data_IF_171041784116
#
_entry.id   IF_171041784116
#
_cell.length_a   1.000
_cell.length_b   1.000
_cell.length_c   1.000
_cell.angle_alpha   90.00
_cell.angle_beta   90.00
_cell.angle_gamma   90.00
#
_symmetry.space_group_name_H-M   'P 1'
#
loop_
_entity.id
_entity.type
_entity.pdbx_description
1 polymer ?
#
# COMPACT_ATOMS: atom_id res chain seq x y z
N UNK A 1 19.26 -19.99 5.25
CA UNK A 1 19.34 -21.29 5.94
C UNK A 1 17.33 -21.46 5.37
N UNK A 2 17.16 -22.30 5.31
CA UNK A 2 15.30 -22.25 4.99
C UNK A 2 15.09 -23.43 6.33
N UNK A 3 14.04 -22.83 6.79
CA UNK A 3 13.23 -23.83 7.81
C UNK A 3 11.43 -23.85 7.57
N UNK A 4 11.54 -24.94 7.33
CA UNK A 4 9.75 -25.97 7.21
C UNK A 4 8.96 -25.68 8.65
N UNK A 5 8.14 -25.22 9.21
CA UNK A 5 7.40 -25.30 10.56
C UNK A 5 6.58 -26.10 9.90
N UNK A 6 5.98 -27.36 11.14
CA UNK A 6 5.16 -28.18 10.86
C UNK A 6 5.24 -28.64 12.40
N UNK A 7 3.92 -28.86 13.02
CA UNK A 7 3.15 -29.10 13.96
C UNK A 7 4.43 -30.56 14.99
N UNK A 8 4.63 -30.95 14.00
CA UNK A 8 5.50 -32.10 14.72
C UNK A 8 7.40 -31.90 15.27
N UNK A 9 7.68 -30.57 14.63
CA UNK A 9 8.50 -30.29 14.55
C UNK A 9 9.27 -28.86 15.34
N UNK A 10 7.90 -27.82 15.57
CA UNK A 10 8.58 -26.57 16.25
C UNK A 10 8.45 -26.61 17.21
N UNK A 11 9.40 -26.41 18.39
CA UNK A 11 10.85 -25.69 18.09
C UNK A 11 11.81 -26.28 18.10
N UNK A 12 11.81 -27.74 18.59
CA UNK A 12 12.84 -28.46 18.92
C UNK A 12 13.67 -28.97 17.69
N UNK A 13 13.01 -29.82 16.26
CA UNK A 13 13.68 -29.91 15.09
C UNK A 13 14.42 -29.02 14.24
N UNK A 14 13.64 -27.62 14.58
CA UNK A 14 14.27 -26.29 13.91
C UNK A 14 15.70 -25.30 14.55
N UNK A 15 15.64 -25.70 15.72
CA UNK A 15 16.58 -25.30 16.91
C UNK A 15 17.66 -26.44 16.45
N UNK A 16 17.44 -27.66 16.35
CA UNK A 16 18.41 -28.67 15.99
C UNK A 16 19.49 -28.34 14.69
N UNK A 17 18.95 -28.29 14.07
CA UNK A 17 18.80 -27.90 12.51
C UNK A 17 19.59 -26.65 12.66
N UNK A 18 19.59 -25.76 13.45
CA UNK A 18 20.36 -24.08 13.86
C UNK A 18 21.69 -24.47 14.18
N UNK A 19 21.53 -25.16 15.26
CA UNK A 19 22.84 -25.91 16.12
C UNK A 19 23.41 -26.68 15.35
N UNK A 20 23.36 -27.50 14.57
CA UNK A 20 23.75 -28.29 13.00
C UNK A 20 24.42 -27.46 12.09
N UNK A 21 23.94 -26.51 11.96
CA UNK A 21 24.29 -25.55 10.62
C UNK A 21 25.53 -24.59 11.26
N UNK A 22 26.41 -25.12 12.24
CA UNK A 22 27.49 -24.32 12.84
C UNK A 22 27.43 -23.35 12.85
N UNK A 23 25.95 -22.56 12.71
CA UNK A 23 26.31 -20.63 12.76
C UNK A 23 26.25 -20.12 11.95
N UNK A 24 26.61 -20.90 11.07
CA UNK A 24 27.26 -20.04 9.28
C UNK A 24 26.04 -19.47 8.59
N UNK A 25 24.68 -19.16 9.18
CA UNK A 25 23.59 -18.44 8.64
C UNK A 25 23.57 -17.28 8.33
N UNK A 26 23.07 -16.37 7.33
CA UNK A 26 23.10 -15.00 6.66
C UNK A 26 21.56 -14.53 7.54
N UNK A 27 20.92 -15.49 7.04
CA UNK A 27 18.71 -15.52 7.70
C UNK A 27 18.67 -16.78 8.05
N UNK A 28 17.46 -16.59 8.35
CA UNK A 28 16.91 -18.39 8.65
C UNK A 28 15.43 -17.53 8.05
N UNK A 29 14.80 -18.32 6.90
CA UNK A 29 13.25 -18.31 6.00
C UNK A 29 12.81 -19.04 6.66
N UNK A 30 11.56 -18.87 7.50
CA UNK A 30 10.43 -19.52 8.13
C UNK A 30 9.40 -19.92 6.32
N UNK A 31 8.96 -20.82 6.65
CA UNK A 31 8.15 -21.68 5.97
C UNK A 31 6.88 -21.96 6.46
N UNK A 32 5.55 -21.33 6.31
CA UNK A 32 5.00 -21.91 7.65
C UNK A 32 3.91 -23.40 6.83
N UNK A 33 4.33 -24.80 7.07
CA UNK A 33 3.24 -25.82 6.18
C UNK A 33 1.57 -25.44 6.98
N UNK A 34 1.24 -26.75 6.35
CA UNK A 34 -0.60 -26.62 6.51
C UNK A 34 -0.60 -26.61 7.63
N UNK A 35 0.01 -27.15 8.95
CA UNK A 35 -0.13 -27.61 10.64
C UNK A 35 1.18 -26.46 10.79
N UNK A 36 1.14 -25.28 10.47
CA UNK A 36 1.84 -24.32 11.07
C UNK A 36 1.24 -23.60 12.66
N UNK A 37 -0.30 -23.91 12.77
CA UNK A 37 -1.26 -23.65 13.51
C UNK A 37 -1.40 -24.40 15.01
N UNK A 38 -1.06 -25.62 14.47
CA UNK A 38 -0.75 -26.17 15.64
C UNK A 38 0.19 -26.24 16.44
N UNK A 39 1.27 -25.93 15.70
CA UNK A 39 2.98 -25.89 15.71
C UNK A 39 3.14 -24.95 16.59
N UNK A 40 2.76 -23.54 16.06
CA UNK A 40 3.03 -22.17 16.91
C UNK A 40 1.72 -22.04 18.41
N UNK A 41 2.18 -21.72 19.18
CA UNK A 41 1.26 -21.63 20.22
C UNK A 41 2.04 -20.43 21.30
N UNK A 42 2.03 -19.90 22.00
CA UNK A 42 2.68 -18.87 22.87
C UNK A 42 4.21 -19.82 23.41
N UNK A 43 3.73 -20.61 24.43
CA UNK A 43 4.76 -21.52 25.38
C UNK A 43 6.03 -22.40 24.09
N UNK A 44 5.01 -22.82 22.87
CA UNK A 44 6.58 -23.12 21.95
C UNK A 44 7.19 -21.84 20.99
N UNK A 45 6.53 -20.91 21.18
CA UNK A 45 7.33 -19.87 20.23
C UNK A 45 8.11 -18.79 21.53
N UNK A 46 7.88 -18.63 22.52
CA UNK A 46 8.83 -18.64 23.94
C UNK A 46 9.86 -19.44 24.31
N UNK A 47 9.37 -20.76 23.85
CA UNK A 47 10.78 -22.05 23.65
C UNK A 47 11.42 -21.53 22.57
N UNK A 48 11.12 -21.23 21.38
CA UNK A 48 11.53 -21.15 20.18
C UNK A 48 13.01 -19.70 20.44
N UNK A 49 11.87 -18.97 20.94
CA UNK A 49 13.18 -17.22 21.15
C UNK A 49 13.95 -17.76 22.04
N UNK A 50 13.56 -17.99 23.25
CA UNK A 50 14.80 -18.82 24.50
C UNK A 50 15.80 -19.24 24.01
N UNK A 51 15.82 -20.58 23.40
CA UNK A 51 16.54 -20.94 22.57
C UNK A 51 17.26 -20.73 21.86
N UNK A 52 17.19 -19.63 20.87
CA UNK A 52 17.40 -19.17 19.95
C UNK A 52 18.35 -18.50 20.01
N UNK A 53 17.84 -17.51 21.19
CA UNK A 53 19.00 -16.73 21.70
C UNK A 53 20.20 -17.27 22.71
N UNK A 54 19.96 -18.30 23.03
CA UNK A 54 21.20 -18.83 23.81
C UNK A 54 22.41 -19.21 22.48
N UNK A 55 21.59 -19.85 21.77
CA UNK A 55 22.25 -20.38 20.24
C UNK A 55 23.01 -19.57 19.78
N UNK A 56 22.54 -18.29 19.53
CA UNK A 56 22.61 -16.83 18.81
C UNK A 56 24.12 -15.93 19.86
N UNK A 57 23.78 -16.14 21.13
CA UNK A 57 24.48 -15.65 21.85
C UNK A 57 25.96 -15.83 21.76
N UNK A 58 26.66 -16.65 21.11
CA UNK A 58 28.06 -16.98 20.99
C UNK A 58 28.79 -16.53 19.78
N UNK A 59 27.66 -15.06 19.16
CA UNK A 59 27.78 -14.54 17.37
C UNK A 59 28.02 -13.48 17.92
N UNK A 60 29.22 -12.84 16.73
CA UNK A 60 28.74 -11.55 16.93
C UNK A 60 27.81 -10.76 15.94
N UNK A 61 26.80 -11.68 15.33
CA UNK A 61 25.75 -10.89 14.13
C UNK A 61 24.48 -10.23 14.66
N UNK A 62 23.89 -9.48 14.84
CA UNK A 62 23.07 -8.90 15.16
C UNK A 62 21.77 -10.05 15.38
N UNK A 63 20.39 -9.94 15.64
CA UNK A 63 19.95 -10.85 15.70
C UNK A 63 18.65 -10.03 15.19
N UNK A 64 18.95 -8.83 14.89
CA UNK A 64 17.67 -7.73 14.43
C UNK A 64 17.29 -8.28 13.03
N UNK A 65 16.47 -8.44 12.47
CA UNK A 65 16.32 -8.52 11.08
C UNK A 65 16.41 -9.98 10.54
N UNK A 66 17.09 -10.67 11.36
CA UNK A 66 17.74 -12.33 10.73
C UNK A 66 16.74 -13.31 10.16
N UNK A 67 15.07 -12.88 10.94
CA UNK A 67 14.56 -13.98 10.12
C UNK A 67 13.27 -13.32 9.23
N UNK A 68 13.37 -14.50 8.36
CA UNK A 68 12.75 -13.81 6.86
C UNK A 68 10.96 -14.53 6.97
N UNK A 69 9.89 -14.31 6.21
CA UNK A 69 9.28 -15.46 6.05
C UNK A 69 8.89 -15.80 4.56
N UNK A 70 8.64 -16.75 4.14
CA UNK A 70 8.52 -17.80 3.19
C UNK A 70 6.95 -17.72 3.06
N UNK A 71 6.13 -18.85 2.58
CA UNK A 71 5.05 -19.22 2.38
C UNK A 71 4.25 -18.80 3.38
N UNK A 72 3.20 -18.44 3.90
CA UNK A 72 2.20 -17.83 4.99
C UNK A 72 0.39 -17.91 4.93
N UNK A 73 0.28 -18.70 3.76
CA UNK A 73 -0.92 -19.11 3.00
C UNK A 73 -1.91 -19.81 4.27
N UNK A 74 -1.53 -20.34 5.14
CA UNK A 74 -1.71 -21.78 6.33
C UNK A 74 -2.21 -21.16 7.44
N UNK A 75 -1.65 -19.99 7.63
CA UNK A 75 -1.53 -19.33 9.05
C UNK A 75 -3.12 -18.39 9.61
N UNK A 76 -3.37 -19.12 10.33
CA UNK A 76 -4.79 -18.24 11.30
C UNK A 76 -3.89 -17.17 12.01
N UNK A 77 -5.69 -16.48 12.09
CA UNK A 77 -5.17 -15.33 12.79
C UNK A 77 -4.61 -15.20 14.14
N UNK A 78 -5.08 -16.62 14.78
CA UNK A 78 -4.57 -16.16 16.18
C UNK A 78 -3.25 -16.64 16.28
N UNK A 79 -2.46 -17.66 15.36
CA UNK A 79 -1.05 -17.94 15.26
C UNK A 79 -0.54 -16.65 14.38
N UNK A 80 -0.90 -16.00 13.66
CA UNK A 80 -0.41 -14.31 13.31
C UNK A 80 0.00 -13.54 15.01
N UNK A 81 -1.49 -13.41 15.31
CA UNK A 81 -1.11 -12.31 16.50
C UNK A 81 -0.44 -12.85 17.57
N UNK A 82 0.11 -14.42 18.01
CA UNK A 82 0.87 -15.30 18.55
C UNK A 82 2.09 -14.33 17.95
N UNK A 83 2.52 -14.81 16.95
CA UNK A 83 3.94 -14.13 16.44
C UNK A 83 4.11 -12.58 16.88
N UNK A 84 3.21 -11.88 16.24
CA UNK A 84 3.20 -10.37 16.71
C UNK A 84 3.05 -9.92 17.96
N UNK A 85 3.15 -11.01 18.51
CA UNK A 85 2.73 -10.49 20.28
C UNK A 85 4.24 -10.51 20.79
N UNK A 86 5.50 -11.35 20.78
CA UNK A 86 6.19 -11.88 20.97
C UNK A 86 7.23 -10.47 20.53
N UNK A 87 7.54 -9.75 21.63
CA UNK A 87 8.61 -8.56 21.25
C UNK A 87 9.95 -8.82 20.58
N UNK A 88 10.57 -10.09 20.87
CA UNK A 88 11.72 -10.39 20.34
C UNK A 88 11.29 -11.56 19.23
N UNK A 89 10.64 -11.96 19.07
CA UNK A 89 10.33 -12.51 17.64
C UNK A 89 10.06 -11.65 16.68
N UNK A 90 9.37 -10.27 16.88
CA UNK A 90 9.26 -9.12 16.20
C UNK A 90 10.45 -8.40 15.62
N UNK A 91 11.24 -8.54 16.69
CA UNK A 91 12.49 -7.70 16.50
C UNK A 91 13.18 -8.37 15.24
N UNK A 92 13.21 -9.81 15.77
CA UNK A 92 13.91 -11.28 15.25
C UNK A 92 13.73 -10.89 13.59
N UNK A 93 12.62 -10.37 13.17
CA UNK A 93 11.91 -10.30 12.01
C UNK A 93 12.79 -9.41 10.95
N UNK A 94 12.71 -9.44 9.75
CA UNK A 94 13.40 -8.51 8.65
C UNK A 94 12.28 -7.91 8.15
N UNK A 95 12.37 -6.09 7.83
CA UNK A 95 10.99 -5.76 7.42
C UNK A 95 10.16 -5.96 6.83
N UNK A 96 10.54 -6.64 5.67
CA UNK A 96 9.89 -7.17 4.48
C UNK A 96 8.92 -8.32 5.27
N UNK A 97 9.34 -8.86 5.80
CA UNK A 97 8.42 -9.92 7.17
C UNK A 97 7.66 -9.44 7.74
N UNK A 98 7.75 -8.58 8.19
CA UNK A 98 6.82 -7.95 9.61
C UNK A 98 6.03 -7.13 8.35
N UNK A 99 5.90 -6.53 7.65
CA UNK A 99 4.93 -5.69 6.44
C UNK A 99 4.02 -7.02 6.05
N UNK A 100 4.11 -8.17 5.50
CA UNK A 100 4.02 -9.29 4.78
C UNK A 100 3.14 -9.63 5.99
N UNK A 101 3.73 -9.91 7.03
CA UNK A 101 2.24 -10.50 7.99
C UNK A 101 1.39 -9.31 8.34
N UNK A 102 1.57 -8.15 8.67
CA UNK A 102 0.40 -6.78 8.57
C UNK A 102 -0.89 -6.86 7.60
N UNK A 103 -0.06 -7.23 6.47
CA UNK A 103 -1.09 -7.04 5.87
C UNK A 103 -2.08 -8.21 5.29
N UNK A 104 -1.80 -9.34 6.08
CA UNK A 104 -2.74 -10.62 5.99
C UNK A 104 -4.00 -10.67 5.82
N UNK A 105 -4.44 -9.74 6.71
CA UNK A 105 -6.19 -9.72 7.34
C UNK A 105 -6.39 -7.73 7.74
N UNK A 106 -7.43 -7.63 7.95
CA UNK A 106 -7.75 -6.54 8.17
C UNK A 106 -7.63 -6.43 10.05
N UNK A 107 -8.04 -7.37 10.16
CA UNK A 107 -7.81 -8.05 12.07
C UNK A 107 -6.50 -7.42 12.53
N UNK A 108 -5.71 -8.15 11.55
CA UNK A 108 -4.58 -7.99 11.86
C UNK A 108 -3.58 -6.53 11.69
N UNK A 109 -3.65 -5.95 10.42
CA UNK A 109 -3.71 -4.61 10.51
C UNK A 109 -4.29 -3.71 11.71
N UNK A 110 -5.05 -3.81 12.28
CA UNK A 110 -6.00 -3.31 13.54
C UNK A 110 -5.23 -3.58 15.02
N UNK A 111 -4.69 -5.12 15.05
CA UNK A 111 -4.20 -5.49 15.77
C UNK A 111 -2.83 -4.54 16.18
N UNK A 112 -2.09 -3.98 15.12
CA UNK A 112 -1.06 -3.61 14.53
C UNK A 112 -0.76 -2.35 15.23
N UNK A 113 -2.31 -1.62 14.23
CA UNK A 113 -2.27 -0.07 14.61
C UNK A 113 -2.57 0.30 15.82
N UNK A 114 -3.19 -0.69 16.70
CA UNK A 114 -3.68 -0.32 18.23
C UNK A 114 -3.02 -1.00 18.96
N UNK A 115 -1.38 -1.36 18.72
CA UNK A 115 -0.24 -1.96 19.52
C UNK A 115 0.74 -0.88 19.76
N UNK A 116 1.18 -0.24 20.62
CA UNK A 116 1.79 1.33 20.37
C UNK A 116 3.49 0.57 19.91
N UNK A 117 4.03 -0.63 20.56
CA UNK A 117 5.51 -1.57 20.43
C UNK A 117 5.45 -1.83 18.85
N UNK A 118 4.16 -2.59 18.32
CA UNK A 118 4.17 -3.01 16.70
C UNK A 118 4.01 -1.86 15.93
N UNK A 119 3.20 -0.61 16.26
CA UNK A 119 3.01 0.92 16.02
C UNK A 119 4.88 1.53 15.75
N UNK A 120 5.26 1.95 16.63
CA UNK A 120 6.45 2.28 16.68
C UNK A 120 7.76 1.87 15.75
N UNK A 121 7.68 -0.06 15.75
CA UNK A 121 8.16 -0.47 14.88
C UNK A 121 8.18 -0.57 13.79
N UNK A 122 7.18 -0.12 13.44
CA UNK A 122 6.45 -0.38 11.55
C UNK A 122 6.84 1.63 11.35
N UNK A 123 6.23 2.57 12.09
CA UNK A 123 6.84 3.80 11.90
C UNK A 123 8.66 4.32 12.05
N UNK A 124 9.25 3.97 12.61
CA UNK A 124 10.56 3.52 12.54
C UNK A 124 11.28 3.17 11.60
N UNK A 125 10.78 2.13 10.28
CA UNK A 125 10.90 2.23 9.18
C UNK A 125 11.68 2.93 8.24
N UNK A 126 12.80 3.55 7.91
CA UNK A 126 13.21 4.88 7.40
C UNK A 126 11.80 5.38 6.21
N UNK A 127 11.19 6.57 6.51
CA UNK A 127 10.53 6.66 5.77
C UNK A 127 11.28 7.36 4.23
N UNK A 128 10.85 6.65 3.47
CA UNK A 128 10.91 7.66 2.03
C UNK A 128 9.31 8.30 1.78
N UNK A 129 9.66 9.35 2.25
CA UNK A 129 8.40 10.47 2.26
C UNK A 129 7.56 10.12 0.98
N UNK A 130 8.06 10.11 -0.59
CA UNK A 130 7.30 9.76 -1.48
C UNK A 130 6.94 8.25 -1.65
N UNK A 131 7.67 7.70 -1.19
CA UNK A 131 7.76 5.80 -1.41
C UNK A 131 6.62 5.41 -0.56
N UNK A 132 5.74 4.16 -1.40
CA UNK A 132 4.59 3.29 -0.32
C UNK A 132 5.66 2.22 0.60
N UNK A 133 5.40 2.11 1.57
CA UNK A 133 5.59 0.97 2.28
C UNK A 133 4.97 -0.57 2.13
N UNK A 134 4.24 -0.58 1.94
CA UNK A 134 3.38 -1.88 1.41
C UNK A 134 3.53 -2.34 -0.13
N UNK A 135 3.85 -3.18 -0.49
CA UNK A 135 3.21 -3.64 -2.18
C UNK A 135 1.89 -3.30 -2.29
N UNK A 136 1.70 -2.32 -2.94
CA UNK A 136 0.27 -2.11 -3.77
C UNK A 136 -0.39 -0.75 -2.59
N UNK A 137 0.17 -0.15 -2.01
CA UNK A 137 -0.53 1.18 -1.18
C UNK A 137 -0.56 2.30 -1.61
N UNK A 138 -0.06 2.22 -3.10
CA UNK A 138 0.41 3.61 -3.59
C UNK A 138 -0.49 4.56 -3.56
N UNK A 139 -1.69 3.85 -3.60
CA UNK A 139 -3.49 5.17 -3.54
C UNK A 139 -3.22 5.54 -1.91
N UNK A 140 -2.76 4.75 -0.86
CA UNK A 140 -3.29 4.93 0.35
C UNK A 140 -1.96 6.43 0.90
N UNK A 141 -1.15 6.00 0.00
CA UNK A 141 -0.05 7.22 0.18
C UNK A 141 -0.17 8.27 -0.67
N UNK A 142 -0.70 8.59 -1.57
CA UNK A 142 -1.30 9.58 -2.30
C UNK A 142 -2.69 10.40 -1.32
N UNK A 143 -3.65 9.82 -0.96
CA UNK A 143 -4.40 10.11 0.07
C UNK A 143 -3.79 10.90 1.02
N UNK A 144 -2.82 9.77 1.49
CA UNK A 144 -1.82 10.65 2.96
C UNK A 144 -1.21 12.15 2.26
N UNK A 145 -0.81 11.91 1.11
CA UNK A 145 -0.14 13.70 1.07
C UNK A 145 -1.41 14.40 0.48
N UNK A 146 -2.33 14.08 -0.07
CA UNK A 146 -3.79 14.97 -0.10
C UNK A 146 -4.24 15.69 1.46
N UNK A 147 -4.22 14.87 1.91
CA UNK A 147 -4.68 15.05 3.65
C UNK A 147 -3.76 16.10 4.03
N UNK A 148 -2.33 15.80 3.74
CA UNK A 148 -1.57 16.47 4.43
C UNK A 148 -1.73 18.00 4.15
N UNK A 149 -1.74 18.25 2.45
CA UNK A 149 -1.56 19.49 1.99
C UNK A 149 -3.22 20.02 2.23
N UNK A 150 -4.07 19.23 2.41
CA UNK A 150 -5.37 19.92 3.00
C UNK A 150 -5.54 20.46 4.59
N UNK A 151 -3.88 19.92 5.31
CA UNK A 151 -4.36 20.14 6.93
C UNK A 151 -5.34 19.13 7.70
N UNK A 152 -6.08 18.18 6.83
CA UNK A 152 -6.69 17.08 7.20
C UNK A 152 -5.57 16.54 8.43
N UNK A 153 -4.57 16.15 8.20
CA UNK A 153 -3.75 15.55 9.21
C UNK A 153 -2.50 16.21 9.15
N UNK A 154 -1.33 16.26 9.81
CA UNK A 154 -0.06 17.02 9.97
C UNK A 154 0.92 16.35 9.73
N UNK A 155 2.67 17.17 9.61
CA UNK A 155 3.38 16.07 9.51
C UNK A 155 3.91 14.93 10.29
N UNK A 156 3.37 14.91 11.51
CA UNK A 156 3.86 13.72 12.66
C UNK A 156 2.99 12.65 11.96
N UNK A 157 1.76 12.79 11.62
CA UNK A 157 0.74 12.00 11.26
C UNK A 157 1.02 11.26 9.69
N UNK A 158 2.23 12.17 9.34
CA UNK A 158 2.66 11.82 7.72
C UNK A 158 3.94 10.36 7.86
N UNK A 159 2.91 9.07 8.14
CA UNK A 159 3.80 8.07 8.98
C UNK A 159 3.56 6.77 8.07
N UNK A 160 4.47 5.82 7.98
CA UNK A 160 4.10 3.80 7.83
C UNK A 160 2.47 3.66 8.14
N UNK A 161 2.05 3.81 9.47
CA UNK A 161 1.24 3.61 10.25
C UNK A 161 0.02 4.40 10.01
N UNK A 162 0.04 5.99 9.74
CA UNK A 162 -0.76 6.55 9.00
C UNK A 162 -1.34 5.85 7.53
N UNK A 163 -0.24 5.30 6.56
CA UNK A 163 -0.32 4.76 5.06
C UNK A 163 -1.16 3.52 5.55
N UNK A 164 -0.88 2.25 6.69
CA UNK A 164 -1.49 1.10 6.78
C UNK A 164 -3.05 1.69 6.97
N UNK A 165 -3.56 2.74 8.06
CA UNK A 165 -4.58 3.31 8.32
C UNK A 165 -5.67 3.38 7.00
N UNK A 166 -5.02 4.74 6.24
CA UNK A 166 -5.90 4.49 4.84
C UNK A 166 -5.72 3.32 4.07
N UNK A 167 -4.82 2.70 3.95
CA UNK A 167 -4.49 1.55 3.09
C UNK A 167 -5.50 -0.22 3.18
N UNK A 168 -5.66 -0.04 4.61
CA UNK A 168 -7.05 -1.12 4.91
C UNK A 168 -8.22 -0.48 4.77
N UNK A 169 -9.13 0.91 4.34
CA UNK A 169 -9.89 1.23 4.16
C UNK A 169 -10.47 1.07 2.71
N UNK A 170 -8.88 1.41 2.04
CA UNK A 170 -9.35 1.08 0.31
C UNK A 170 -8.63 0.14 -0.17
N UNK A 171 -8.27 -1.24 -0.04
CA UNK A 171 -7.36 -2.15 -0.61
C UNK A 171 -8.97 -3.37 -0.93
N UNK A 172 -8.66 -3.80 -2.01
CA UNK A 172 -9.61 -4.91 -2.46
C UNK A 172 -10.05 -5.62 -1.33
N UNK A 173 -8.60 -6.66 -1.21
CA UNK A 173 -8.58 -7.56 -0.25
C UNK A 173 -7.12 -7.35 1.01
N UNK A 174 -7.24 -7.74 1.80
CA UNK A 174 -5.69 -7.52 2.75
C UNK A 174 -4.75 -7.68 1.99
N UNK A 175 -4.00 -6.48 1.44
CA UNK A 175 -2.53 -6.46 1.12
C UNK A 175 -2.63 -6.91 -0.48
N UNK A 176 -4.02 -6.13 -1.17
CA UNK A 176 -3.79 -6.56 -2.79
C UNK A 176 -4.44 -4.43 -2.82
N UNK A 177 -4.16 -4.59 -4.12
CA UNK A 177 -4.42 -3.39 -4.48
C UNK A 177 -5.70 -2.45 -4.66
N UNK A 178 -5.74 -1.18 -4.48
CA UNK A 178 -7.22 -0.45 -4.12
C UNK A 178 -8.39 -0.86 -4.85
N UNK A 179 -9.11 -0.86 -4.16
CA UNK A 179 -10.46 -0.81 -5.04
C UNK A 179 -10.82 0.53 -5.28
N UNK A 180 -11.78 1.05 -6.60
CA UNK A 180 -11.88 1.98 -7.04
C UNK A 180 -12.85 2.79 -5.90
N UNK A 181 -13.50 1.85 -5.92
CA UNK A 181 -15.29 2.12 -4.76
C UNK A 181 -14.85 2.46 -3.64
N UNK A 182 -13.97 1.78 -2.57
CA UNK A 182 -13.44 2.40 -1.82
C UNK A 182 -12.52 3.63 -1.60
N UNK A 183 -11.88 3.48 -2.60
CA UNK A 183 -11.32 5.02 -3.04
C UNK A 183 -12.49 6.52 -3.27
N UNK A 184 -13.22 6.02 -3.74
CA UNK A 184 -14.63 7.11 -3.86
C UNK A 184 -14.94 7.53 -2.63
N UNK A 185 -15.40 6.87 -2.27
CA UNK A 185 -15.92 6.04 -0.46
C UNK A 185 -15.22 7.10 0.50
N UNK A 186 -13.98 6.86 0.66
CA UNK A 186 -12.64 7.41 1.67
C UNK A 186 -13.16 9.19 1.10
N UNK A 187 -12.68 9.45 -0.04
CA UNK A 187 -13.24 10.71 -0.40
C UNK A 187 -14.51 11.38 0.16
N UNK A 188 -15.64 10.88 -0.68
CA UNK A 188 -16.63 11.31 0.45
C UNK A 188 -16.97 11.38 1.74
N UNK A 189 -16.34 10.70 2.59
CA UNK A 189 -16.43 10.82 3.99
C UNK A 189 -15.46 11.47 4.65
N UNK A 190 -14.68 12.11 4.00
CA UNK A 190 -13.22 12.85 4.27
C UNK A 190 -14.06 14.81 3.67
N UNK A 191 -14.78 14.45 3.01
CA UNK A 191 -14.90 15.72 2.53
C UNK A 191 -14.43 15.97 1.43
N UNK A 192 -13.62 15.34 0.56
CA UNK A 192 -12.90 16.10 -0.24
C UNK A 192 -13.68 15.98 -1.34
N UNK A 193 -13.42 16.72 -2.15
CA UNK A 193 -14.22 17.08 -3.67
C UNK A 193 -13.72 16.56 -4.64
N UNK A 194 -14.36 15.75 -5.22
CA UNK A 194 -13.34 14.90 -6.58
C UNK A 194 -14.28 15.30 -7.89
N UNK A 195 -13.10 15.69 -8.81
CA UNK A 195 -13.87 15.75 -9.97
C UNK A 195 -13.41 14.61 -10.78
N UNK A 196 -14.08 14.07 -11.40
CA UNK A 196 -13.86 12.87 -12.10
C UNK A 196 -13.89 12.98 -13.98
N UNK A 197 -12.02 12.77 -14.33
CA UNK A 197 -11.73 13.24 -15.69
C UNK A 197 -12.04 11.92 -16.08
N UNK A 198 -12.91 11.35 -16.98
CA UNK A 198 -12.42 10.28 -18.24
C UNK A 198 -12.02 10.89 -19.61
N UNK A 199 -10.54 10.17 -19.50
CA UNK A 199 -10.06 10.44 -20.77
C UNK A 199 -9.96 9.17 -21.27
N UNK A 200 -11.14 9.62 -22.57
CA UNK A 200 -11.18 8.36 -23.79
C UNK A 200 -11.63 9.01 -25.11
N UNK A 201 -10.84 8.61 -25.83
CA UNK A 201 -11.31 7.80 -27.42
C UNK A 201 -11.16 6.44 -27.15
N UNK A 202 -12.46 5.97 -26.38
CA UNK A 202 -12.42 4.27 -26.83
C UNK A 202 -13.40 4.48 -27.65
N UNK A 203 -13.39 4.30 -29.07
CA UNK A 203 -14.30 3.56 -29.83
C UNK A 203 -15.46 2.17 -29.34
N UNK A 204 -16.50 2.34 -30.07
CA UNK A 204 -17.40 1.18 -29.40
C UNK A 204 -16.69 0.23 -29.72
N UNK A 205 -15.77 -0.75 -30.75
CA UNK A 205 -14.80 -1.76 -29.87
C UNK A 205 -14.31 -1.82 -29.27
N UNK A 206 -13.44 -0.90 -28.55
CA UNK A 206 -12.19 -1.02 -27.73
C UNK A 206 -13.71 -1.45 -26.49
N UNK A 207 -14.83 -0.61 -26.00
CA UNK A 207 -15.53 -0.91 -25.36
C UNK A 207 -15.99 -1.85 -25.01
N UNK A 208 -16.07 -2.90 -26.05
CA UNK A 208 -16.74 -4.64 -26.39
C UNK A 208 -15.42 -5.40 -25.73
N UNK A 209 -14.01 -4.72 -26.36
CA UNK A 209 -13.02 -5.70 -26.01
C UNK A 209 -12.51 -5.35 -24.40
N UNK A 210 -12.77 -4.37 -23.43
CA UNK A 210 -12.42 -4.14 -22.44
C UNK A 210 -13.89 -4.32 -21.71
N UNK A 211 -14.78 -4.89 -21.78
CA UNK A 211 -16.53 -5.13 -21.37
C UNK A 211 -16.22 -5.97 -20.25
N UNK A 212 -14.95 -7.11 -20.37
CA UNK A 212 -14.67 -8.12 -19.44
C UNK A 212 -14.15 -7.87 -18.58
N UNK A 213 -13.15 -6.95 -18.51
CA UNK A 213 -11.86 -6.19 -17.90
C UNK A 213 -12.61 -5.67 -16.69
N UNK A 214 -12.61 -6.32 -15.19
CA UNK A 214 -13.12 -5.78 -13.81
C UNK A 214 -12.53 -4.61 -13.26
N UNK A 215 -11.47 -4.18 -13.60
CA UNK A 215 -10.49 -2.90 -12.97
C UNK A 215 -11.61 -1.84 -14.40
N UNK A 216 -11.44 -1.84 -15.52
CA UNK A 216 -12.35 -0.70 -16.41
C UNK A 216 -13.76 -1.07 -15.86
N UNK A 217 -13.99 -1.68 -16.00
CA UNK A 217 -15.71 -1.90 -15.47
C UNK A 217 -15.88 -1.39 -14.12
N UNK A 218 -15.06 -1.48 -13.00
CA UNK A 218 -15.07 -0.76 -12.38
C UNK A 218 -14.96 0.41 -11.72
N UNK A 219 -13.62 1.20 -12.22
CA UNK A 219 -13.79 2.13 -13.06
C UNK A 219 -14.55 3.44 -13.57
N UNK A 220 -15.16 2.59 -14.50
CA UNK A 220 -16.09 3.22 -15.86
C UNK A 220 -17.89 2.97 -14.64
N UNK A 221 -17.69 2.46 -13.99
CA UNK A 221 -19.09 1.98 -13.17
C UNK A 221 -18.89 2.93 -11.88
N UNK A 222 -17.89 3.78 -11.45
CA UNK A 222 -17.42 4.23 -10.32
C UNK A 222 -17.36 6.14 -11.03
N UNK A 223 -16.84 5.66 -12.16
CA UNK A 223 -16.84 7.46 -12.60
C UNK A 223 -18.59 7.63 -13.10
N UNK A 224 -19.47 6.40 -13.07
CA UNK A 224 -20.90 6.57 -13.17
C UNK A 224 -21.43 6.72 -12.11
N UNK A 225 -21.63 6.47 -11.37
CA UNK A 225 -22.10 6.76 -10.07
C UNK A 225 -21.47 7.27 -9.22
N UNK A 226 -20.18 6.94 -8.32
CA UNK A 226 -19.96 7.67 -7.33
C UNK A 226 -19.40 9.07 -6.95
N UNK A 227 -19.14 9.59 -8.16
CA UNK A 227 -18.30 10.89 -8.34
C UNK A 227 -19.40 11.89 -8.58
N UNK A 228 -19.15 12.98 -7.39
CA UNK A 228 -19.97 14.18 -7.53
C UNK A 228 -20.40 15.11 -8.88
N UNK A 229 -19.48 15.16 -9.19
CA UNK A 229 -18.99 15.88 -10.67
C UNK A 229 -18.10 15.50 -11.69
N UNK A 230 -18.72 15.74 -12.61
CA UNK A 230 -18.16 14.72 -13.54
C UNK A 230 -17.94 15.46 -14.69
N UNK A 231 -16.52 15.79 -15.74
CA UNK A 231 -16.30 16.15 -17.32
C UNK A 231 -15.95 14.97 -18.18
N UNK A 232 -16.43 14.76 -19.03
CA UNK A 232 -16.00 13.66 -19.88
C UNK A 232 -15.26 14.61 -20.69
N UNK A 233 -13.85 14.55 -21.09
CA UNK A 233 -12.99 15.02 -21.91
C UNK A 233 -12.59 14.57 -22.93
N UNK A 234 -12.88 14.61 -24.00
CA UNK A 234 -11.57 13.56 -24.91
C UNK A 234 -10.40 14.38 -25.24
N UNK A 235 -9.02 13.53 -25.78
CA UNK A 235 -8.22 14.33 -26.11
C UNK A 235 -8.13 15.84 -26.61
N UNK A 236 -9.32 15.81 -27.35
CA UNK A 236 -9.52 16.85 -28.65
C UNK A 236 -10.21 17.83 -27.90
N UNK A 237 -10.56 18.10 -26.70
CA UNK A 237 -11.01 18.89 -25.83
C UNK A 237 -10.56 19.45 -24.24
N UNK A 238 -9.45 18.70 -24.33
CA UNK A 238 -8.36 19.19 -23.21
C UNK A 238 -7.79 19.89 -23.42
N UNK A 239 -7.79 21.16 -22.57
CA UNK A 239 -6.69 21.89 -22.58
C UNK A 239 -5.94 22.39 -21.29
N UNK A 240 -5.13 22.77 -21.17
CA UNK A 240 -4.15 23.49 -20.50
C UNK A 240 -4.72 24.13 -18.59
N UNK A 241 -6.43 24.71 -18.65
CA UNK A 241 -7.24 25.44 -18.50
C UNK A 241 -8.04 24.63 -17.59
N UNK A 242 -7.90 23.27 -17.86
CA UNK A 242 -8.92 21.73 -17.24
C UNK A 242 -7.96 21.78 -15.84
N UNK A 243 -6.91 21.99 -15.81
CA UNK A 243 -6.15 21.70 -14.74
C UNK A 243 -5.31 23.16 -14.21
N UNK A 244 -5.65 23.27 -13.49
CA UNK A 244 -5.47 24.86 -12.56
C UNK A 244 -4.25 24.95 -11.19
N UNK A 245 -3.39 25.83 -11.58
CA UNK A 245 -2.16 25.99 -10.45
C UNK A 245 -2.30 25.13 -9.28
N UNK A 246 -1.23 24.66 -8.80
CA UNK A 246 -1.65 24.17 -7.10
C UNK A 246 -2.63 23.50 -6.67
N UNK A 247 -3.39 22.39 -8.12
CA UNK A 247 -4.23 21.60 -7.57
C UNK A 247 -3.27 20.32 -7.94
N UNK A 248 -3.64 19.37 -6.76
CA UNK A 248 -3.53 17.95 -6.76
C UNK A 248 -4.46 17.17 -7.27
N UNK A 249 -4.11 16.31 -8.36
CA UNK A 249 -4.33 15.44 -9.53
C UNK A 249 -3.77 13.96 -8.87
N UNK A 250 -5.48 12.90 -8.27
CA UNK A 250 -4.79 11.81 -8.60
C UNK A 250 -5.13 10.94 -10.13
N UNK A 251 -4.05 10.44 -10.51
CA UNK A 251 -4.35 9.73 -11.72
C UNK A 251 -4.30 8.05 -11.43
N UNK A 252 -5.27 7.99 -11.87
CA UNK A 252 -5.41 6.68 -11.93
C UNK A 252 -4.94 5.63 -13.36
N UNK A 253 -3.97 4.62 -13.78
CA UNK A 253 -3.45 4.05 -14.48
C UNK A 253 -3.49 2.83 -14.51
N UNK A 254 -4.45 2.05 -15.69
CA UNK A 254 -4.20 0.88 -16.05
C UNK A 254 -3.18 0.26 -16.90
N UNK A 255 -2.02 -0.48 -15.94
CA UNK A 255 -0.97 -1.09 -16.22
C UNK A 255 -0.96 -2.31 -16.30
N UNK A 256 -2.20 -3.30 -16.32
CA UNK A 256 -2.64 -4.68 -16.02
C UNK A 256 -2.96 -5.20 -14.62
N UNK A 257 -2.59 -3.98 -13.32
CA UNK A 257 -3.03 -3.93 -12.29
C UNK A 257 -4.03 -1.79 -12.17
N UNK A 258 -4.72 -1.91 -11.42
CA UNK A 258 -4.77 -0.50 -10.56
C UNK A 258 -3.48 0.30 -10.34
N UNK A 259 -2.80 0.86 -10.88
CA UNK A 259 -1.67 1.96 -10.34
C UNK A 259 -2.02 3.55 -10.43
N UNK A 260 -1.31 4.67 -9.03
CA UNK A 260 -1.91 5.61 -8.90
C UNK A 260 -0.82 6.74 -8.96
N UNK A 261 -1.00 7.50 -9.51
CA UNK A 261 -0.06 9.05 -9.45
C UNK A 261 -0.48 10.22 -8.97
N UNK A 262 0.22 10.42 -8.38
CA UNK A 262 0.37 12.46 -8.09
C UNK A 262 0.47 13.28 -9.51
N UNK A 263 -0.37 13.94 -9.49
CA UNK A 263 -0.05 14.92 -10.67
C UNK A 263 -0.02 16.48 -9.89
N UNK A 264 0.81 16.75 -9.92
CA UNK A 264 0.83 18.66 -9.67
C UNK A 264 1.35 19.52 -10.77
N UNK A 265 0.21 20.90 -10.82
CA UNK A 265 0.45 21.60 -11.73
C UNK A 265 1.56 22.68 -10.82
N UNK A 266 2.52 23.05 -11.19
CA UNK A 266 3.79 24.11 -10.58
C UNK A 266 4.45 24.83 -11.51
N UNK A 267 3.65 26.05 -11.68
CA UNK A 267 3.40 27.12 -13.19
C UNK A 267 3.23 26.52 -14.50
N UNK A 268 4.46 26.43 -15.20
CA UNK A 268 4.28 25.58 -16.44
C UNK A 268 4.46 24.00 -17.02
N UNK A 269 4.92 23.44 -15.30
CA UNK A 269 5.37 22.33 -15.07
C UNK A 269 4.14 21.34 -14.69
N UNK A 270 3.96 20.50 -15.14
CA UNK A 270 3.11 19.05 -14.85
C UNK A 270 4.11 18.21 -14.07
N UNK A 271 4.19 18.42 -12.48
CA UNK A 271 5.03 17.39 -11.96
C UNK A 271 4.06 15.62 -11.49
N UNK A 272 4.87 14.84 -12.19
CA UNK A 272 4.37 13.51 -11.69
C UNK A 272 5.06 13.00 -10.67
N UNK A 273 4.48 12.00 -9.45
CA UNK A 273 5.11 11.66 -8.63
C UNK A 273 4.72 10.14 -8.24
N UNK A 274 5.32 9.25 -8.87
CA UNK A 274 4.98 7.69 -8.68
C UNK A 274 5.54 7.26 -7.14
N UNK A 275 3.88 7.41 -6.17
CA UNK A 275 4.39 6.27 -5.16
C UNK A 275 5.09 5.07 -4.88
N UNK A 276 4.92 4.08 -5.80
CA UNK A 276 5.60 2.95 -5.71
C UNK A 276 6.91 2.78 -5.83
N UNK A 277 7.49 3.70 -6.34
CA UNK A 277 9.59 4.01 -6.63
C UNK A 277 9.58 5.06 -5.65
N UNK A 278 8.62 6.23 -5.52
CA UNK A 278 9.28 7.48 -4.84
C UNK A 278 9.64 8.24 -5.89
N UNK A 279 9.62 7.71 -7.47
CA UNK A 279 10.15 8.77 -8.64
C UNK A 279 9.31 9.93 -9.20
N UNK A 280 10.35 11.10 -9.74
CA UNK A 280 9.35 12.27 -9.75
C UNK A 280 10.11 12.28 -11.60
N UNK A 281 8.70 13.08 -11.99
CA UNK A 281 8.94 13.33 -13.51
C UNK A 281 8.39 14.29 -13.73
N UNK A 282 8.95 15.15 -14.49
CA UNK A 282 8.41 16.64 -14.89
C UNK A 282 8.15 16.72 -16.30
N UNK A 283 6.98 16.84 -16.62
CA UNK A 283 6.42 17.31 -18.06
C UNK A 283 6.15 18.86 -18.50
N UNK A 284 6.76 19.36 -19.73
CA UNK A 284 6.25 20.69 -19.82
C UNK A 284 4.76 20.94 -20.18
N UNK A 285 4.15 20.84 -19.12
CA UNK A 285 2.50 21.05 -18.70
C UNK A 285 1.64 19.14 -18.76
N UNK A 286 0.73 19.59 -18.72
CA UNK A 286 -0.12 18.46 -18.39
C UNK A 286 -0.60 17.57 -19.80
N UNK A 287 -0.64 18.14 -20.72
CA UNK A 287 -1.15 17.96 -22.30
C UNK A 287 0.43 16.77 -22.54
N UNK A 288 1.93 16.95 -22.37
CA UNK A 288 2.76 16.77 -22.53
C UNK A 288 2.97 15.43 -21.71
N UNK A 289 2.19 15.25 -20.53
CA UNK A 289 2.07 14.02 -19.72
C UNK A 289 1.36 13.35 -20.41
N UNK A 290 -0.06 13.47 -20.90
CA UNK A 290 -0.97 13.01 -21.41
C UNK A 290 -0.70 12.09 -22.87
N UNK A 291 0.15 13.34 -23.47
CA UNK A 291 0.64 12.55 -24.64
C UNK A 291 1.42 11.12 -24.50
N UNK A 292 2.40 11.56 -23.85
CA UNK A 292 3.68 10.63 -23.34
C UNK A 292 2.89 9.23 -22.46
N UNK A 293 1.90 9.30 -21.91
CA UNK A 293 1.42 8.30 -20.79
C UNK A 293 -0.04 7.76 -20.86
N UNK A 294 -0.88 8.08 -22.33
CA UNK A 294 -2.26 8.05 -22.65
C UNK A 294 -2.86 7.04 -22.87
N UNK A 295 -2.20 5.49 -22.27
CA UNK A 295 -2.38 3.98 -22.62
C UNK A 295 -3.49 3.98 -21.11
N UNK A 296 -4.51 3.99 -21.46
CA UNK A 296 -5.62 3.50 -20.04
C UNK A 296 -5.91 4.55 -18.96
N UNK A 297 -6.23 5.79 -19.13
CA UNK A 297 -5.93 6.84 -17.62
C UNK A 297 -7.30 7.52 -17.40
N UNK A 298 -7.35 7.14 -16.15
CA UNK A 298 -8.49 7.91 -15.37
C UNK A 298 -8.24 9.01 -14.17
N UNK A 299 -8.91 10.19 -14.34
CA UNK A 299 -8.13 11.19 -13.82
C UNK A 299 -9.20 11.76 -12.42
N UNK A 300 -8.48 11.79 -11.65
CA UNK A 300 -9.39 12.66 -10.16
C UNK A 300 -8.95 13.50 -10.10
N UNK A 301 -9.67 14.93 -9.80
CA UNK A 301 -9.05 16.00 -8.98
C UNK A 301 -9.44 16.09 -7.66
N UNK A 302 -8.76 16.37 -7.04
CA UNK A 302 -9.66 17.18 -5.61
C UNK A 302 -8.95 18.62 -5.86
N UNK A 303 -10.52 19.08 -5.49
CA UNK A 303 -10.61 20.65 -6.08
C UNK A 303 -10.33 21.44 -4.53
N UNK A 304 -9.42 22.47 -4.66
CA UNK A 304 -9.12 23.14 -3.87
C UNK A 304 -10.37 23.66 -2.88
N UNK A 305 -10.01 23.80 -1.35
CA UNK A 305 -11.05 24.01 -0.44
C UNK A 305 -12.00 25.34 -0.57
N UNK A 306 -12.25 26.04 -1.45
CA UNK A 306 -13.29 26.61 -2.07
C UNK A 306 -14.56 26.22 -3.05
N UNK A 307 -15.66 26.50 -2.63
CA UNK A 307 -16.77 25.85 -3.93
C UNK A 307 -16.66 26.70 -5.23
N UNK A 308 -16.94 28.12 -4.72
CA UNK A 308 -17.82 29.19 -5.78
C UNK A 308 -17.19 29.71 -6.66
N UNK A 309 -15.99 30.02 -7.34
CA UNK A 309 -15.74 30.61 -8.23
C UNK A 309 -15.37 29.86 -9.51
N UNK A 310 -14.90 28.49 -9.88
CA UNK A 310 -14.12 28.47 -10.74
C UNK A 310 -14.44 27.59 -11.54
N UNK A 311 -15.84 26.78 -11.19
CA UNK A 311 -17.33 26.04 -12.53
C UNK A 311 -17.88 26.93 -12.95
N UNK A 312 -17.82 28.44 -12.40
CA UNK A 312 -18.90 28.99 -13.11
C UNK A 312 -17.70 30.20 -14.35
N UNK A 313 -17.20 29.22 -15.19
CA UNK A 313 -17.35 30.13 -16.59
C UNK A 313 -17.37 28.94 -17.56
N UNK A 314 -18.70 28.61 -17.96
CA UNK A 314 -19.32 28.35 -19.13
C UNK A 314 -20.92 27.58 -19.53
N UNK A 315 -21.47 28.89 -18.84
CA UNK A 315 -22.56 28.42 -19.27
C UNK A 315 -22.86 29.65 -20.58
#
# INVERSE_FOLDING_TARGET
MILNITAVQFPDRILGDIKYSQNIYKSIDFNFGKDANSAINKESLDTFVHKFKEIHRTHEKPLEGIITLGTMKSLSLDTLKVLLSSEDFVRMLDPQSFLKLIVTSSEIADFVLSNPMLKAKLDDMEPQIDKQKFKNSCTARLIMRILLERGIIDQHDYSPSKELEIYKQIWFAPGKEASPEKIVSFFQRHNLHAVGVEIKELSKASLKKYSRDPVIASLYSLFKKEVPARKKLTLTHLSEADFPEGMTTLIVIHTGVLHTLLGKKNQEHFEVTDPQFGDKKTYNGFMDFLENERKNIGIFFDILPEPEEQFRLKS
#
